data_IF_131633242601
#
_entry.id   IF_131633242601
#
_cell.length_a   1.000
_cell.length_b   1.000
_cell.length_c   1.000
_cell.angle_alpha   90.00
_cell.angle_beta   90.00
_cell.angle_gamma   90.00
#
_symmetry.space_group_name_H-M   'P 1'
#
loop_
_entity.id
_entity.type
_entity.pdbx_description
1 polymer ?
#
# COMPACT_ATOMS: atom_id res chain seq x y z
N UNK A 1 -14.28 0.18 -10.04
CA UNK A 1 -12.49 -0.12 -10.23
C UNK A 1 -11.71 1.27 -9.90
N UNK A 2 -13.25 2.36 -10.11
CA UNK A 2 -12.57 3.58 -9.85
C UNK A 2 -12.49 4.31 -8.70
N UNK A 3 -12.96 3.91 -7.39
CA UNK A 3 -12.68 4.47 -6.62
C UNK A 3 -11.53 4.32 -5.97
N UNK A 4 -10.49 3.80 -6.14
CA UNK A 4 -9.51 4.07 -5.76
C UNK A 4 -8.78 4.99 -6.52
N UNK A 5 -9.00 5.41 -7.71
CA UNK A 5 -8.65 6.74 -8.35
C UNK A 5 -9.57 7.91 -7.64
N UNK A 6 -10.85 7.87 -7.24
CA UNK A 6 -11.39 8.93 -6.61
C UNK A 6 -10.78 9.13 -5.23
N UNK A 7 -10.49 8.00 -4.45
CA UNK A 7 -9.73 8.29 -3.14
C UNK A 7 -8.65 8.91 -3.08
N UNK A 8 -7.80 8.34 -4.06
CA UNK A 8 -6.52 9.23 -4.15
C UNK A 8 -6.75 10.92 -4.65
N UNK A 9 -7.51 11.48 -4.88
CA UNK A 9 -8.18 12.72 -5.33
C UNK A 9 -8.33 13.09 -4.04
N UNK A 10 -9.22 12.39 -3.05
CA UNK A 10 -9.80 13.42 -1.73
C UNK A 10 -8.06 13.16 -0.93
N UNK A 11 -7.75 11.75 -1.02
CA UNK A 11 -6.30 12.08 -0.46
C UNK A 11 -5.60 13.34 -0.45
N UNK A 12 -5.62 13.58 -1.91
CA UNK A 12 -4.61 14.84 -2.24
C UNK A 12 -5.57 16.07 -1.52
N UNK A 13 -6.42 16.24 -1.81
CA UNK A 13 -7.49 17.51 -1.07
C UNK A 13 -6.62 17.19 0.76
N UNK A 14 -6.76 16.15 1.43
CA UNK A 14 -6.71 15.77 2.94
C UNK A 14 -5.55 16.40 3.38
N UNK A 15 -4.06 15.87 2.31
CA UNK A 15 -3.15 16.65 2.53
C UNK A 15 -2.20 17.60 1.94
N UNK A 16 -3.59 18.68 1.03
CA UNK A 16 -3.07 19.96 1.15
C UNK A 16 -3.68 20.81 2.43
N UNK A 17 -4.85 20.54 2.88
CA UNK A 17 -5.10 20.88 4.23
C UNK A 17 -4.71 20.33 5.46
N UNK A 18 -3.22 19.67 5.51
CA UNK A 18 -2.32 19.75 6.01
C UNK A 18 -2.75 18.53 6.96
N UNK A 19 -3.50 17.46 6.75
CA UNK A 19 -4.56 16.60 7.57
C UNK A 19 -3.63 15.18 7.77
N UNK A 20 -2.80 15.18 6.78
CA UNK A 20 -2.47 13.81 6.46
C UNK A 20 -0.95 14.44 5.75
N UNK A 21 0.28 13.80 5.79
CA UNK A 21 1.67 13.96 5.04
C UNK A 21 1.53 12.49 4.43
N UNK A 22 1.43 12.78 3.36
CA UNK A 22 1.73 11.20 2.55
C UNK A 22 3.38 11.59 1.44
N UNK A 23 4.17 10.46 1.81
CA UNK A 23 4.96 10.42 1.17
C UNK A 23 5.27 9.46 -0.17
N UNK A 24 4.50 8.60 -0.27
CA UNK A 24 4.75 7.58 -1.61
C UNK A 24 3.17 7.12 -1.49
N UNK A 25 2.75 6.80 -2.66
CA UNK A 25 1.32 6.27 -2.46
C UNK A 25 1.10 5.45 -4.40
N UNK A 26 0.88 4.68 -4.54
CA UNK A 26 0.45 3.68 -5.42
C UNK A 26 -0.92 3.12 -5.68
N UNK A 27 -1.93 3.27 -6.96
CA UNK A 27 -3.25 2.97 -6.50
C UNK A 27 -2.83 1.19 -7.96
N UNK A 28 -3.41 0.60 -7.30
CA UNK A 28 -3.50 -0.62 -7.76
C UNK A 28 -5.06 -1.08 -8.54
N UNK A 29 -5.03 -2.01 -9.39
CA UNK A 29 -6.49 -1.70 -9.57
C UNK A 29 -6.64 -3.42 -10.37
N UNK A 30 -7.42 -4.22 -9.25
CA UNK A 30 -7.35 -6.15 -9.67
C UNK A 30 -8.31 -5.98 -10.70
N UNK A 31 -8.19 -6.47 -11.96
CA UNK A 31 -9.52 -6.72 -12.78
C UNK A 31 -10.26 -7.97 -12.60
N UNK A 32 -11.37 -8.83 -13.13
CA UNK A 32 -11.77 -9.95 -12.77
C UNK A 32 -11.41 -10.90 -12.67
N UNK A 33 -10.23 -10.81 -14.24
CA UNK A 33 -9.24 -12.25 -14.31
C UNK A 33 -8.13 -12.25 -13.13
N UNK A 34 -7.88 -11.34 -12.11
CA UNK A 34 -7.13 -11.33 -10.99
C UNK A 34 -5.35 -10.77 -11.08
N UNK A 35 -5.68 -10.30 -12.55
CA UNK A 35 -4.26 -9.59 -13.35
C UNK A 35 -4.74 -7.98 -11.95
N UNK A 36 -3.54 -7.87 -11.60
CA UNK A 36 -3.37 -6.15 -11.28
C UNK A 36 -2.60 -5.56 -11.84
N UNK A 37 -3.10 -4.02 -12.24
CA UNK A 37 -1.78 -3.17 -12.46
C UNK A 37 -1.66 -1.85 -11.36
N UNK A 38 -0.49 -1.71 -11.10
CA UNK A 38 -0.05 -0.58 -10.39
C UNK A 38 0.17 0.47 -11.20
N UNK A 39 -0.38 1.62 -10.61
CA UNK A 39 -0.28 2.90 -10.96
C UNK A 39 0.47 3.64 -9.94
N UNK A 40 1.55 4.27 -9.70
CA UNK A 40 2.31 5.33 -9.07
C UNK A 40 1.21 6.38 -9.64
N UNK A 41 0.62 6.86 -7.81
CA UNK A 41 0.11 8.06 -7.83
C UNK A 41 0.67 9.32 -7.61
N UNK A 42 1.19 9.53 -8.89
CA UNK A 42 2.37 10.85 -8.85
C UNK A 42 1.71 11.89 -8.43
N UNK A 43 0.50 12.51 -8.32
CA UNK A 43 0.02 13.43 -7.61
C UNK A 43 0.16 13.91 -6.30
N UNK A 44 0.49 12.48 -5.41
CA UNK A 44 0.14 12.93 -4.26
C UNK A 44 1.92 13.12 -3.43
N UNK A 45 3.05 12.74 -4.35
CA UNK A 45 4.25 12.13 -4.09
C UNK A 45 5.01 13.25 -4.61
N UNK A 46 6.19 13.68 -3.27
CA UNK A 46 6.97 14.35 -4.26
C UNK A 46 8.70 14.09 -4.60
N UNK A 47 9.65 14.68 -4.70
CA UNK A 47 11.09 14.48 -4.70
C UNK A 47 11.58 13.43 -3.32
N UNK A 48 11.52 12.09 -3.60
CA UNK A 48 12.54 11.30 -3.15
C UNK A 48 11.62 10.28 -2.53
N UNK A 49 10.23 10.33 -3.51
CA UNK A 49 9.16 9.07 -3.05
C UNK A 49 10.42 7.92 -3.93
N UNK A 50 9.45 6.63 -3.36
CA UNK A 50 9.73 5.16 -3.72
C UNK A 50 9.27 5.29 -5.39
N UNK A 51 10.33 4.26 -5.96
CA UNK A 51 10.23 4.34 -7.40
C UNK A 51 8.86 3.26 -7.82
N UNK A 52 8.41 3.26 -8.92
CA UNK A 52 7.50 1.91 -9.33
C UNK A 52 8.05 0.94 -8.73
N UNK A 53 9.94 0.78 -9.19
CA UNK A 53 10.03 -0.97 -8.78
C UNK A 53 9.87 -1.13 -6.93
N UNK A 54 9.50 -0.31 -6.10
CA UNK A 54 9.40 -0.80 -4.55
C UNK A 54 8.10 -1.18 -4.65
N UNK A 55 6.67 -0.22 -5.58
CA UNK A 55 5.67 -0.63 -5.21
C UNK A 55 5.21 -2.01 -6.20
N UNK A 56 5.98 -1.97 -7.61
CA UNK A 56 6.06 -3.53 -8.18
C UNK A 56 6.49 -4.62 -6.96
N UNK A 57 7.35 -4.08 -6.38
CA UNK A 57 7.69 -5.10 -5.59
C UNK A 57 7.05 -5.53 -4.13
N UNK A 58 6.63 -4.31 -3.88
CA UNK A 58 5.64 -4.72 -2.65
C UNK A 58 4.11 -5.68 -2.71
N UNK A 59 3.97 -4.89 -4.07
CA UNK A 59 2.52 -5.44 -4.66
C UNK A 59 2.97 -6.57 -5.03
N UNK A 60 3.96 -6.93 -5.55
CA UNK A 60 4.35 -8.57 -6.21
C UNK A 60 4.38 -9.34 -5.16
N UNK A 61 4.94 -9.03 -3.81
CA UNK A 61 5.32 -9.56 -2.88
C UNK A 61 3.83 -10.32 -2.31
N UNK A 62 3.15 -9.12 -2.09
CA UNK A 62 1.61 -9.24 -1.13
C UNK A 62 0.31 -9.84 -2.37
N UNK A 63 0.82 -10.05 -3.26
CA UNK A 63 -0.54 -10.25 -4.83
C UNK A 63 -0.02 -11.21 -6.03
N UNK A 64 1.75 -11.07 -6.28
CA UNK A 64 1.86 -11.92 -7.09
C UNK A 64 3.17 -12.98 -6.90
N UNK A 65 3.20 -13.49 -5.37
CA UNK A 65 4.30 -14.78 -5.53
C UNK A 65 4.23 -15.29 -4.26
N UNK A 66 3.03 -16.72 -3.68
CA UNK A 66 2.61 -17.16 -4.61
C UNK A 66 1.31 -18.27 -4.04
N UNK A 67 0.45 -17.72 -4.52
CA UNK A 67 -0.63 -18.75 -4.82
C UNK A 67 0.04 -20.22 -5.36
N UNK A 68 0.84 -20.07 -5.71
CA UNK A 68 1.52 -22.09 -5.66
C UNK A 68 2.01 -22.64 -4.66
N UNK A 69 2.23 -22.58 -3.30
CA UNK A 69 2.65 -22.60 -2.13
C UNK A 69 1.73 -22.68 -0.91
N UNK A 70 0.47 -21.57 -1.19
CA UNK A 70 0.03 -21.64 0.23
C UNK A 70 -1.92 -21.97 0.54
N UNK A 71 -1.85 -22.93 -0.59
CA UNK A 71 -3.08 -23.86 -0.11
C UNK A 71 -2.63 -25.15 1.01
N UNK A 72 -1.24 -25.10 1.06
CA UNK A 72 -0.52 -26.03 2.32
C UNK A 72 0.43 -25.01 2.67
N UNK A 73 0.14 -25.44 3.91
CA UNK A 73 0.86 -24.26 5.32
C UNK A 73 2.21 -24.56 5.03
N UNK A 74 3.20 -23.89 4.88
CA UNK A 74 4.45 -23.50 4.85
C UNK A 74 5.06 -22.82 4.34
N UNK A 75 4.59 -21.97 3.66
CA UNK A 75 5.57 -20.45 3.04
C UNK A 75 4.75 -18.93 3.42
N UNK A 76 3.85 -18.94 4.37
CA UNK A 76 3.47 -17.23 4.52
C UNK A 76 4.01 -17.06 5.46
N UNK A 77 5.11 -17.91 6.51
CA UNK A 77 6.12 -17.23 7.49
C UNK A 77 7.27 -16.82 7.17
N UNK A 78 7.58 -17.01 5.98
CA UNK A 78 8.62 -16.43 5.20
C UNK A 78 8.89 -15.21 4.71
N UNK A 79 7.98 -15.07 3.95
CA UNK A 79 7.59 -13.37 3.29
C UNK A 79 6.91 -12.82 4.51
N UNK A 80 5.95 -13.00 5.36
CA UNK A 80 5.82 -12.63 6.67
C UNK A 80 6.96 -11.87 7.60
N UNK A 81 7.82 -12.89 7.73
CA UNK A 81 9.07 -12.74 8.79
C UNK A 81 10.12 -11.74 8.01
N UNK A 82 9.79 -11.57 6.62
CA UNK A 82 10.39 -10.40 6.05
C UNK A 82 9.78 -9.16 6.10
N UNK A 83 8.92 -8.98 5.89
CA UNK A 83 7.89 -7.54 5.49
C UNK A 83 7.44 -7.27 7.48
N UNK A 84 7.85 -8.36 8.58
CA UNK A 84 7.61 -7.73 9.69
C UNK A 84 8.84 -7.42 10.69
N UNK A 85 9.82 -7.55 9.65
CA UNK A 85 11.46 -7.49 9.56
C UNK A 85 11.59 -5.63 9.51
N UNK A 86 10.63 -5.22 8.36
CA UNK A 86 10.26 -4.00 8.35
C UNK A 86 9.23 -3.22 8.73
N UNK A 87 8.62 -4.05 9.80
CA UNK A 87 7.26 -2.94 10.39
C UNK A 87 6.09 -3.48 9.77
N UNK A 88 6.06 -4.09 9.03
CA UNK A 88 4.44 -4.49 8.52
C UNK A 88 4.53 -5.87 8.95
N UNK A 89 3.41 -5.88 9.81
CA UNK A 89 2.63 -7.15 10.70
C UNK A 89 1.84 -8.09 10.01
N UNK A 90 1.55 -8.74 10.40
CA UNK A 90 1.26 -10.60 9.95
C UNK A 90 -0.25 -9.92 9.42
N UNK A 91 -1.24 -9.14 10.26
CA UNK A 91 -2.49 -9.37 10.34
C UNK A 91 -2.31 -8.06 9.46
N UNK A 92 -1.74 -7.04 9.27
CA UNK A 92 -2.18 -6.28 8.20
C UNK A 92 -1.88 -6.71 6.68
N UNK A 93 -0.77 -7.92 6.45
CA UNK A 93 -0.52 -8.55 5.37
C UNK A 93 -1.70 -9.91 4.89
N UNK A 94 -2.65 -10.02 6.13
CA UNK A 94 -3.50 -11.24 5.89
C UNK A 94 -4.74 -10.16 5.36
N UNK A 95 -4.94 -9.43 6.26
CA UNK A 95 -6.03 -8.56 5.94
C UNK A 95 -6.27 -7.68 4.74
N UNK A 96 -4.69 -6.97 4.27
CA UNK A 96 -4.80 -6.73 2.54
C UNK A 96 -5.27 -7.71 1.64
N UNK A 97 -4.80 -9.10 2.07
CA UNK A 97 -5.06 -9.75 1.08
C UNK A 97 -6.34 -10.15 0.67
N UNK A 98 -7.22 -10.83 1.76
CA UNK A 98 -8.31 -10.66 1.74
C UNK A 98 -9.26 -9.71 1.18
N UNK A 99 -9.01 -8.08 1.50
CA UNK A 99 -9.82 -7.56 1.18
C UNK A 99 -9.64 -7.24 -0.30
N UNK A 100 -8.55 -7.58 -1.31
CA UNK A 100 -8.17 -6.63 -2.15
C UNK A 100 -8.46 -8.00 -3.76
N UNK A 101 -10.13 -8.73 -3.80
CA UNK A 101 -10.45 -9.11 -4.21
C UNK A 101 -10.45 -8.66 -5.96
N UNK A 102 -10.76 -9.91 -6.96
CA UNK A 102 -10.81 -9.81 -8.21
C UNK A 102 -12.28 -8.23 -8.49
N UNK A 103 -11.68 -7.72 -9.05
CA UNK A 103 -12.72 -6.93 -9.43
C UNK A 103 -12.45 -5.46 -8.56
N UNK A 104 -12.14 -5.39 -7.49
CA UNK A 104 -11.68 -4.62 -6.24
C UNK A 104 -10.12 -3.67 -6.97
N UNK A 105 -10.05 -2.42 -6.42
CA UNK A 105 -9.28 -1.64 -6.22
C UNK A 105 -8.97 -1.20 -5.38
N UNK A 106 -7.26 -0.71 -4.67
CA UNK A 106 -6.98 -0.14 -3.65
C UNK A 106 -6.45 1.14 -4.09
N UNK A 107 -5.88 1.97 -2.89
CA UNK A 107 -5.05 2.79 -3.03
C UNK A 107 -3.86 2.59 -1.32
N UNK A 108 -2.67 2.00 -1.59
CA UNK A 108 -1.61 1.65 -0.75
C UNK A 108 -0.97 3.26 -0.73
N UNK A 109 -0.67 3.87 0.53
CA UNK A 109 -0.50 4.92 1.02
C UNK A 109 0.78 4.47 2.42
N UNK A 110 1.84 5.22 1.85
CA UNK A 110 3.19 5.96 3.02
C UNK A 110 3.05 7.42 3.35
N UNK A 111 2.54 7.60 4.42
CA UNK A 111 2.35 8.43 5.39
C UNK A 111 2.94 8.28 6.68
N UNK A 112 3.82 9.78 6.61
CA UNK A 112 4.83 10.08 7.84
C UNK A 112 3.98 10.70 8.97
N UNK A 113 2.93 11.29 8.80
CA UNK A 113 2.03 11.64 9.83
C UNK A 113 -0.05 11.50 9.12
N UNK A 114 -0.69 11.64 9.95
CA UNK A 114 -1.85 11.53 9.98
C UNK A 114 -2.75 10.75 11.39
N UNK A 115 -3.91 11.49 10.96
CA UNK A 115 -4.77 10.55 12.56
C UNK A 115 -6.11 9.58 11.44
N UNK A 116 -6.03 8.43 11.59
CA UNK A 116 -6.48 7.30 10.83
C UNK A 116 -8.17 8.03 11.28
N UNK A 117 -8.37 7.97 12.56
CA UNK A 117 -10.16 8.44 13.04
C UNK A 117 -10.49 9.79 12.31
N UNK A 118 -9.67 11.19 11.90
CA UNK A 118 -10.20 11.81 11.09
C UNK A 118 -10.39 11.47 10.12
N UNK A 119 -9.35 11.04 9.20
CA UNK A 119 -8.99 10.70 7.59
C UNK A 119 -10.74 9.92 7.47
N UNK A 120 -11.10 9.03 8.51
CA UNK A 120 -12.54 8.13 8.29
C UNK A 120 -13.83 9.46 8.39
N UNK A 121 -13.63 10.25 9.43
CA UNK A 121 -14.39 11.68 9.29
C UNK A 121 -14.95 12.57 8.41
N UNK A 122 -13.73 12.76 7.53
CA UNK A 122 -12.91 13.54 6.21
C UNK A 122 -13.52 12.28 5.26
N UNK A 123 -14.31 11.10 5.08
CA UNK A 123 -14.00 10.31 4.29
C UNK A 123 -15.48 9.43 4.91
N UNK A 124 -16.11 10.24 5.72
CA UNK A 124 -17.67 9.68 5.96
C UNK A 124 -18.71 9.96 4.61
N UNK A 125 -18.36 10.96 3.84
CA UNK A 125 -19.29 11.27 2.51
C UNK A 125 -18.45 10.75 1.14
N UNK A 126 -17.65 9.80 1.65
CA UNK A 126 -17.57 9.49 0.23
C UNK A 126 -18.08 8.22 -1.00
N UNK A 127 -18.12 8.32 -1.53
CA UNK A 127 -19.18 8.00 -2.53
C UNK A 127 -19.01 6.12 -2.84
N UNK A 128 -18.06 5.35 -2.31
CA UNK A 128 -17.64 4.00 -2.50
C UNK A 128 -17.39 3.89 -1.04
N UNK A 129 -18.28 2.37 -1.29
CA UNK A 129 -17.64 1.12 -0.02
C UNK A 129 -16.24 1.51 0.10
N UNK A 130 -15.52 1.66 1.01
CA UNK A 130 -14.32 1.38 1.44
C UNK A 130 -13.47 0.95 3.04
N UNK A 131 -12.34 0.37 2.53
CA UNK A 131 -11.97 -0.50 4.33
C UNK A 131 -10.47 0.35 4.21
N UNK A 132 -10.07 0.79 5.72
CA UNK A 132 -8.74 1.56 5.92
C UNK A 132 -7.75 0.32 6.63
N UNK A 133 -7.25 -0.37 6.03
CA UNK A 133 -6.06 -1.61 6.70
C UNK A 133 -4.95 -0.29 7.17
N UNK A 134 -4.74 -0.24 8.19
CA UNK A 134 -3.10 0.64 8.63
C UNK A 134 -1.89 -0.22 9.12
N UNK A 135 -1.65 0.14 9.29
CA UNK A 135 0.10 -0.76 10.35
C UNK A 135 1.31 0.63 10.34
N UNK A 136 1.39 0.68 11.57
CA UNK A 136 2.90 1.92 11.91
C UNK A 136 4.08 1.06 12.10
N UNK A 137 4.57 1.71 11.30
CA UNK A 137 6.13 1.60 11.40
C UNK A 137 7.05 2.09 12.11
N UNK A 138 8.03 1.53 13.02
CA UNK A 138 8.92 2.65 13.94
C UNK A 138 9.90 3.23 12.56
N UNK A 139 10.52 4.77 13.47
CA UNK A 139 12.08 5.22 12.58
C UNK A 139 12.57 4.54 11.99
N UNK A 140 13.30 2.99 13.12
CA UNK A 140 14.07 2.74 12.24
C UNK A 140 13.34 1.17 11.13
N UNK A 141 12.29 1.31 11.22
CA UNK A 141 11.46 0.23 9.95
C UNK A 141 11.25 0.91 8.70
N UNK A 142 10.86 2.15 8.91
CA UNK A 142 10.76 3.24 7.70
C UNK A 142 11.78 3.54 7.69
N UNK A 143 13.14 3.81 7.64
CA UNK A 143 14.50 4.48 7.45
C UNK A 143 15.01 2.54 6.64
N UNK A 144 14.90 1.30 7.28
CA UNK A 144 15.00 0.14 6.67
C UNK A 144 14.29 -0.48 5.34
N UNK A 145 13.13 -0.16 5.41
CA UNK A 145 12.35 -0.10 4.55
C UNK A 145 12.48 0.77 3.42
N UNK A 146 13.07 2.05 3.82
CA UNK A 146 13.40 2.87 2.45
C UNK A 146 15.05 2.40 1.49
N UNK A 147 15.96 2.26 3.08
CA UNK A 147 17.09 1.47 2.40
C UNK A 147 17.05 0.33 1.79
N UNK A 148 16.25 -0.56 2.07
CA UNK A 148 16.04 -1.69 1.10
C UNK A 148 15.85 -1.55 -0.08
N UNK A 149 14.56 -0.54 -0.84
CA UNK A 149 14.43 -0.54 -1.77
C UNK A 149 14.86 0.76 -2.59
N UNK A 150 15.47 1.63 -1.79
CA UNK A 150 16.53 3.00 -2.17
C UNK A 150 17.53 2.61 -2.77
N UNK A 151 18.37 1.43 -2.27
CA UNK A 151 19.16 0.85 -3.29
C UNK A 151 19.55 -0.27 -4.34
N UNK A 152 17.71 -0.66 -4.35
CA UNK A 152 17.72 -1.42 -5.67
C UNK A 152 17.73 -0.34 -7.08
N UNK A 153 16.85 1.23 -6.85
CA UNK A 153 17.51 1.90 -7.45
C UNK A 153 18.40 2.36 -8.44
N UNK A 154 19.59 2.24 -7.73
CA UNK A 154 20.96 2.54 -8.64
C UNK A 154 21.42 1.56 -9.19
N UNK A 155 21.47 -0.04 -9.56
CA UNK A 155 21.23 -0.89 -10.08
C UNK A 155 20.77 -1.18 -11.46
N UNK A 156 19.78 -0.29 -11.95
CA UNK A 156 19.51 -0.19 -13.28
C UNK A 156 19.75 0.54 -14.36
#
# INVERSE_FOLDING_TARGET
MDGAEAMRDRMYDLQKRELIKIEDAAVVVRNEKGRANVKQAHSLVGAGALGGAFWGMLIGLLFFAPWLGLLAGATAGALSGKLGDIGIDDDFINEVRDAIEPGNSALFLLAREGNVERIKEELSDFEYDFEIIDTNLSPEDDERLRETFAAEEVAG
#
